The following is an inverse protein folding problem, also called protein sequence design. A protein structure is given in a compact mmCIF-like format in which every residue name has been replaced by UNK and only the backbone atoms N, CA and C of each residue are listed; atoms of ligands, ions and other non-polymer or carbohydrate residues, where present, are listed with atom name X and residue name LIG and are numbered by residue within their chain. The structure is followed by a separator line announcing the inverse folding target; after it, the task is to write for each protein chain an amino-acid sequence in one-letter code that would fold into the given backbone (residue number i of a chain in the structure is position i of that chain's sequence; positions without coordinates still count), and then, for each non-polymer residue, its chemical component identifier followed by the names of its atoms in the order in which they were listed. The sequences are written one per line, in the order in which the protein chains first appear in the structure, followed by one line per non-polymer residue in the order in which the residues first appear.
data_IF_814554288503
#
_entry.id   IF_814554288503
#
_cell.length_a   1.000
_cell.length_b   1.000
_cell.length_c   1.000
_cell.angle_alpha   90.00
_cell.angle_beta   90.00
_cell.angle_gamma   90.00
#
_symmetry.space_group_name_H-M   'P 1'
#
loop_
_entity.id
_entity.type
_entity.pdbx_description
1 polymer ?
#
# COMPACT_ATOMS: atom_id res chain seq x y z
N UNK A 1 1.65 13.68 -7.34
CA UNK A 1 2.81 13.09 -6.73
C UNK A 1 2.71 11.85 -6.17
N UNK A 2 4.24 11.25 -6.90
CA UNK A 2 4.29 9.76 -6.52
C UNK A 2 4.36 9.08 -5.19
N UNK A 3 3.30 8.13 -4.60
CA UNK A 3 3.13 7.90 -3.05
C UNK A 3 4.43 6.65 -2.96
N UNK A 4 5.50 6.69 -2.55
CA UNK A 4 6.88 5.96 -2.54
C UNK A 4 6.87 5.08 -0.92
N UNK A 5 6.29 6.21 -0.13
CA UNK A 5 5.99 5.28 1.47
C UNK A 5 7.49 5.56 1.69
N UNK A 6 8.33 4.42 2.34
CA UNK A 6 9.43 4.15 2.59
C UNK A 6 10.42 3.58 1.61
N UNK A 7 9.62 3.51 0.12
CA UNK A 7 10.34 2.90 -1.19
C UNK A 7 11.35 4.49 -1.64
N UNK A 8 12.24 4.24 -2.07
CA UNK A 8 13.11 4.65 -3.11
C UNK A 8 12.11 6.08 -3.94
N UNK A 9 12.53 7.32 -4.02
CA UNK A 9 11.54 8.16 -4.54
C UNK A 9 11.51 7.44 -6.17
N UNK A 10 10.55 8.04 -6.95
CA UNK A 10 10.77 7.77 -8.14
C UNK A 10 11.18 8.27 -8.69
N UNK A 11 12.51 7.99 -9.97
CA UNK A 11 13.23 8.18 -10.64
C UNK A 11 12.40 9.46 -11.91
N UNK A 12 13.20 10.02 -11.99
CA UNK A 12 12.50 11.07 -13.40
C UNK A 12 12.31 10.25 -14.50
N UNK A 13 13.09 9.24 -15.13
CA UNK A 13 12.86 8.22 -16.06
C UNK A 13 11.87 7.59 -16.28
N UNK A 14 11.28 6.68 -14.85
CA UNK A 14 10.36 6.27 -14.72
C UNK A 14 9.26 7.14 -13.99
N UNK A 15 8.91 8.22 -13.59
CA UNK A 15 7.81 9.22 -13.99
C UNK A 15 7.58 8.90 -15.24
N UNK A 16 8.65 9.25 -15.90
CA UNK A 16 8.42 9.62 -17.58
C UNK A 16 7.42 8.09 -18.58
N UNK A 17 7.61 7.13 -17.76
CA UNK A 17 6.86 6.04 -18.33
C UNK A 17 6.14 5.63 -17.65
N UNK A 18 5.60 6.05 -16.57
CA UNK A 18 4.73 5.58 -15.94
C UNK A 18 3.18 6.87 -16.74
N UNK A 19 3.87 7.88 -16.33
CA UNK A 19 2.67 9.15 -17.22
C UNK A 19 2.66 9.17 -18.40
N UNK A 20 3.76 8.20 -18.96
CA UNK A 20 3.50 8.51 -20.40
C UNK A 20 4.19 9.77 -21.06
N UNK A 21 4.47 9.86 -22.02
CA UNK A 21 5.60 11.17 -22.74
C UNK A 21 4.81 12.54 -22.74
N UNK A 22 3.55 12.62 -23.01
CA UNK A 22 2.74 13.89 -23.27
C UNK A 22 2.49 14.63 -21.58
N UNK A 23 1.84 14.08 -20.89
CA UNK A 23 1.50 14.09 -19.66
C UNK A 23 2.96 14.85 -18.74
N UNK A 24 3.98 13.94 -18.92
CA UNK A 24 5.26 13.84 -18.28
C UNK A 24 5.76 15.47 -18.84
N UNK A 25 5.69 15.12 -20.48
CA UNK A 25 6.57 16.62 -21.05
C UNK A 25 5.48 17.93 -20.47
N UNK A 26 4.18 17.95 -20.17
CA UNK A 26 3.23 18.93 -19.80
C UNK A 26 3.48 19.59 -18.11
N UNK A 27 3.43 18.69 -17.51
CA UNK A 27 3.59 18.81 -16.03
C UNK A 27 4.52 18.75 -15.57
N UNK A 28 5.71 18.16 -16.02
CA UNK A 28 6.60 17.89 -15.39
C UNK A 28 7.64 19.11 -15.11
N UNK A 29 8.02 19.76 -15.90
CA UNK A 29 8.87 21.15 -16.44
C UNK A 29 8.44 22.32 -15.74
N UNK A 30 6.98 21.80 -14.87
CA UNK A 30 6.51 23.36 -14.40
C UNK A 30 6.20 22.59 -12.92
N UNK A 31 6.93 21.90 -12.93
CA UNK A 31 7.09 21.48 -10.80
C UNK A 31 6.04 20.93 -10.18
N UNK A 32 4.72 20.42 -11.01
CA UNK A 32 3.60 19.81 -10.89
C UNK A 32 3.88 18.13 -10.63
N UNK A 33 5.33 17.40 -10.73
CA UNK A 33 5.11 16.56 -10.77
C UNK A 33 6.18 16.17 -10.33
N UNK A 34 6.01 15.64 -8.52
CA UNK A 34 6.76 15.04 -7.65
C UNK A 34 6.82 13.64 -7.41
N UNK A 35 8.01 13.35 -6.35
CA UNK A 35 7.63 12.15 -5.38
C UNK A 35 7.86 12.35 -4.07
N UNK A 36 7.42 11.69 -3.53
CA UNK A 36 7.13 11.42 -1.96
C UNK A 36 8.57 10.76 -1.44
N UNK A 37 8.76 11.55 -0.26
CA UNK A 37 9.69 11.31 0.20
C UNK A 37 9.08 11.13 2.06
N UNK A 38 9.40 10.23 2.69
CA UNK A 38 9.00 9.81 3.69
C UNK A 38 10.18 10.57 5.32
N UNK A 39 11.27 11.03 4.62
CA UNK A 39 12.51 11.85 4.93
C UNK A 39 12.60 13.39 5.16
N UNK A 40 11.72 13.95 3.77
CA UNK A 40 11.34 15.02 3.95
C UNK A 40 10.63 15.92 4.86
N UNK A 41 11.51 16.58 5.63
CA UNK A 41 10.81 17.07 7.00
C UNK A 41 10.24 18.41 6.33
N UNK A 42 10.56 19.52 5.40
CA UNK A 42 10.19 20.43 4.51
C UNK A 42 8.88 20.52 4.00
N UNK A 43 8.49 19.08 3.33
CA UNK A 43 7.07 18.45 2.75
C UNK A 43 6.69 17.64 3.91
N UNK A 44 6.64 18.07 4.82
CA UNK A 44 5.86 17.05 5.84
C UNK A 44 4.91 17.93 6.99
N UNK A 45 3.38 17.55 7.41
CA UNK A 45 2.76 18.46 8.31
C UNK A 45 2.74 17.26 9.29
N UNK A 46 2.82 17.38 10.82
CA UNK A 46 2.37 16.88 11.76
C UNK A 46 0.86 17.35 11.90
N UNK A 47 0.14 15.87 11.70
CA UNK A 47 -1.03 16.30 12.38
C UNK A 47 -1.32 15.45 13.65
N UNK A 48 -0.65 15.40 14.80
CA UNK A 48 -0.58 14.69 15.58
C UNK A 48 -0.75 13.08 15.71
N UNK A 49 -1.67 12.97 16.92
CA UNK A 49 -1.69 11.35 17.23
C UNK A 49 -3.05 10.93 17.01
N UNK A 50 -3.16 9.68 16.27
CA UNK A 50 -4.72 9.17 16.78
C UNK A 50 -5.15 8.76 18.24
N UNK A 51 -6.61 8.58 18.55
CA UNK A 51 -6.92 7.89 19.89
C UNK A 51 -6.35 7.09 20.24
N UNK A 52 -5.66 6.19 19.08
CA UNK A 52 -5.40 4.78 19.82
C UNK A 52 -3.07 5.19 19.51
N UNK A 53 -2.82 6.50 19.48
CA UNK A 53 -1.97 6.68 20.04
C UNK A 53 -0.67 6.74 18.53
N UNK A 54 -1.05 6.60 17.38
CA UNK A 54 -0.69 6.23 15.97
C UNK A 54 -0.05 7.69 15.80
N UNK A 55 1.43 8.49 15.70
CA UNK A 55 1.72 9.25 15.25
C UNK A 55 1.73 9.69 13.76
N UNK A 56 0.50 11.07 13.13
CA UNK A 56 0.24 11.39 11.69
C UNK A 56 0.70 12.15 11.14
N UNK A 57 1.97 11.88 10.64
CA UNK A 57 2.37 12.91 9.57
C UNK A 57 2.38 12.93 7.99
N UNK A 58 1.76 13.79 7.57
CA UNK A 58 1.42 13.46 6.05
C UNK A 58 2.54 14.25 5.09
N UNK A 59 2.09 14.41 3.87
CA UNK A 59 2.81 15.24 3.00
C UNK A 59 1.95 16.25 2.86
N UNK A 60 2.52 17.25 2.71
CA UNK A 60 2.32 18.85 2.84
C UNK A 60 1.36 19.13 1.38
N UNK A 61 1.55 18.44 0.34
CA UNK A 61 0.69 18.90 -0.81
C UNK A 61 -0.18 17.68 -0.77
N UNK A 62 -0.47 17.04 -0.18
CA UNK A 62 -2.00 16.25 0.01
C UNK A 62 -2.62 16.98 0.87
N UNK A 63 -2.02 17.54 2.27
CA UNK A 63 -2.40 18.57 3.39
C UNK A 63 -3.19 19.47 2.45
N UNK A 64 -2.25 20.55 1.70
CA UNK A 64 -2.56 21.53 1.20
C UNK A 64 -3.87 21.72 -0.28
N UNK A 65 -3.92 20.40 -0.89
CA UNK A 65 -4.32 20.04 -1.88
C UNK A 65 -6.02 20.62 -1.27
N UNK A 66 -6.81 20.98 -1.93
CA UNK A 66 -8.76 20.72 -2.14
C UNK A 66 -9.37 19.55 -2.39
N UNK A 67 -9.09 18.74 -3.33
CA UNK A 67 -9.23 17.51 -3.44
C UNK A 67 -7.68 17.11 -3.52
N UNK A 68 -7.72 15.63 -2.99
CA UNK A 68 -6.66 14.56 -2.93
C UNK A 68 -7.88 13.53 -3.52
N UNK A 69 -7.11 13.02 -4.78
CA UNK A 69 -7.27 11.36 -5.79
C UNK A 69 -6.19 10.52 -5.70
N UNK A 70 -6.58 9.38 -4.96
CA UNK A 70 -5.70 8.37 -4.93
C UNK A 70 -5.45 7.71 -5.88
N UNK A 71 -5.20 7.29 -6.82
CA UNK A 71 -4.90 6.42 -8.05
C UNK A 71 -3.78 5.23 -7.49
N UNK A 72 -4.48 4.06 -7.47
CA UNK A 72 -3.66 2.71 -7.59
C UNK A 72 -4.67 1.54 -8.07
N UNK A 73 -3.92 0.53 -7.31
CA UNK A 73 -5.08 -0.92 -7.46
C UNK A 73 -4.99 -1.57 -6.08
N UNK A 74 -5.94 -2.46 -6.35
CA UNK A 74 -6.24 -3.53 -4.78
C UNK A 74 -6.39 -4.56 -5.68
N UNK A 75 -4.91 -5.07 -4.38
CA UNK A 75 -4.78 -6.37 -4.80
C UNK A 75 -4.62 -7.40 -3.09
N UNK A 76 -4.62 -8.46 -3.03
CA UNK A 76 -4.43 -8.80 -1.63
C UNK A 76 -3.01 -8.64 -1.37
N UNK A 77 -2.91 -7.87 0.10
CA UNK A 77 -1.67 -7.56 1.13
C UNK A 77 -1.66 -8.96 2.40
N UNK A 78 -1.05 -9.48 2.24
CA UNK A 78 -0.74 -10.88 3.46
C UNK A 78 -0.80 -10.14 4.84
N UNK A 79 -0.29 -9.23 5.31
CA UNK A 79 -0.38 -8.29 6.47
C UNK A 79 -1.61 -6.99 6.98
N UNK A 80 -2.49 -6.35 5.35
CA UNK A 80 -3.34 -5.58 5.81
C UNK A 80 -4.53 -5.89 5.18
N UNK A 81 -4.67 -7.00 4.63
CA UNK A 81 -5.82 -7.79 3.42
C UNK A 81 -5.67 -7.11 2.78
N UNK A 82 -5.97 -6.06 2.01
CA UNK A 82 -5.15 -5.62 0.72
C UNK A 82 -4.57 -4.51 0.39
N UNK A 83 -3.96 -3.71 -0.81
CA UNK A 83 -3.66 -2.53 -1.42
C UNK A 83 -4.71 -1.95 -1.57
N UNK A 84 -4.52 -0.42 -1.78
CA UNK A 84 -5.48 0.93 -2.67
C UNK A 84 -6.42 1.14 -0.86
N UNK A 85 -7.16 1.99 -1.27
CA UNK A 85 -8.11 2.89 -0.58
C UNK A 85 -6.89 3.33 0.61
N UNK A 86 -7.25 3.35 2.12
CA UNK A 86 -6.51 4.04 3.49
C UNK A 86 -5.26 3.41 3.29
N UNK A 87 -4.91 2.35 2.54
CA UNK A 87 -3.53 2.14 2.88
C UNK A 87 -2.52 3.14 1.81
N UNK A 88 -3.24 3.72 0.64
CA UNK A 88 -2.02 4.69 -0.11
C UNK A 88 -1.50 5.96 1.10
N UNK A 89 -2.77 6.40 1.79
CA UNK A 89 -2.56 7.41 2.69
C UNK A 89 -1.59 7.31 3.81
N UNK A 90 -2.43 5.61 4.65
CA UNK A 90 -0.93 5.08 5.70
C UNK A 90 0.09 4.88 5.36
N UNK A 91 0.80 3.99 4.37
CA UNK A 91 1.48 3.65 3.58
C UNK A 91 2.76 5.12 2.49
N UNK A 92 1.82 5.28 2.30
CA UNK A 92 2.38 6.33 0.64
C UNK A 92 3.11 7.17 0.79
N UNK A 93 2.30 7.88 1.50
CA UNK A 93 2.54 9.83 1.88
C UNK A 93 2.51 9.86 2.92
N UNK A 94 3.25 9.96 3.90
CA UNK A 94 3.27 9.74 5.61
C UNK A 94 5.07 9.66 5.79
N UNK A 95 5.20 9.99 6.58
CA UNK A 95 6.47 9.79 6.97
C UNK A 95 6.68 8.69 7.87
N UNK A 96 7.82 8.37 7.73
CA UNK A 96 8.38 6.89 8.29
C UNK A 96 7.95 6.44 9.77
N UNK A 97 7.67 7.34 10.69
CA UNK A 97 7.18 7.41 12.14
C UNK A 97 5.29 6.86 12.33
N UNK A 98 5.21 6.73 10.95
CA UNK A 98 3.28 6.96 10.64
C UNK A 98 3.40 5.63 10.25
N UNK A 99 4.61 4.66 9.36
CA UNK A 99 3.73 4.07 8.64
C UNK A 99 5.19 2.95 10.02
N UNK A 100 5.74 3.48 10.87
CA UNK A 100 6.47 2.40 11.74
C UNK A 100 5.59 2.18 12.74
N UNK A 101 4.27 2.90 12.77
CA UNK A 101 3.28 2.44 13.92
C UNK A 101 2.36 0.78 13.41
N UNK A 102 2.39 0.71 12.17
CA UNK A 102 1.62 -0.46 11.59
C UNK A 102 2.89 -1.46 10.78
N UNK A 103 3.62 -1.11 11.15
CA UNK A 103 5.28 -1.79 10.31
C UNK A 103 5.97 -2.78 11.33
N UNK A 104 5.43 -3.29 12.49
CA UNK A 104 6.29 -3.87 13.59
C UNK A 104 5.69 -4.80 13.90
N UNK A 105 7.04 -5.84 14.55
CA UNK A 105 6.40 -7.20 14.69
C UNK A 105 5.45 -7.56 15.25
N UNK A 106 4.85 -6.36 16.31
CA UNK A 106 3.82 -6.91 17.25
C UNK A 106 2.51 -6.93 16.20
N UNK A 107 2.67 -6.03 15.20
CA UNK A 107 0.84 -5.82 14.38
C UNK A 107 1.27 -6.56 13.13
N UNK A 108 2.14 -7.31 12.79
CA UNK A 108 2.68 -7.96 11.24
C UNK A 108 2.69 -9.28 11.71
N UNK A 109 3.08 -9.95 12.89
CA UNK A 109 3.30 -10.88 13.13
C UNK A 109 1.77 -11.57 13.71
N UNK A 110 1.40 -12.23 12.46
CA UNK A 110 -0.37 -12.88 12.89
C UNK A 110 -0.21 -14.12 13.09
N UNK A 111 -1.08 -14.72 13.97
CA UNK A 111 -0.81 -16.78 13.88
C UNK A 111 -1.81 -16.99 12.85
N UNK A 112 -2.57 -16.59 12.28
CA UNK A 112 -3.76 -16.93 11.40
C UNK A 112 -3.19 -16.69 9.89
N UNK A 113 -2.42 -15.86 9.67
CA UNK A 113 -1.66 -15.52 8.06
C UNK A 113 -2.36 -16.24 6.98
N UNK A 114 -3.84 -15.63 7.28
CA UNK A 114 -4.97 -15.98 6.44
C UNK A 114 -5.06 -14.55 5.52
N UNK A 115 -4.94 -15.29 4.30
CA UNK A 115 -4.74 -14.24 3.47
C UNK A 115 -5.37 -13.18 2.89
N UNK A 116 -6.41 -13.27 3.26
CA UNK A 116 -7.22 -11.73 3.62
C UNK A 116 -7.90 -11.80 4.82
N UNK A 117 -7.01 -10.58 5.23
CA UNK A 117 -7.59 -10.13 6.57
C UNK A 117 -7.65 -8.80 6.72
N UNK A 118 -9.37 -8.47 6.70
CA UNK A 118 -10.00 -7.12 6.47
C UNK A 118 -10.03 -6.71 8.09
N UNK A 119 -9.55 -7.48 9.21
CA UNK A 119 -9.74 -7.47 9.99
C UNK A 119 -8.39 -7.57 10.85
N UNK A 120 -7.31 -7.63 10.35
CA UNK A 120 -6.40 -7.50 10.82
C UNK A 120 -5.97 -6.35 11.65
N UNK A 121 -5.12 -6.15 12.64
CA UNK A 121 -4.87 -4.92 13.07
C UNK A 121 -3.90 -4.09 12.36
N UNK A 122 -3.00 -4.61 11.40
CA UNK A 122 -2.68 -3.69 10.31
C UNK A 122 -3.88 -3.21 9.12
N UNK A 123 -4.53 -3.38 9.21
CA UNK A 123 -5.99 -3.06 8.52
C UNK A 123 -6.54 -2.01 9.91
N UNK A 124 -6.97 -2.25 10.64
CA UNK A 124 -7.28 -1.01 11.29
C UNK A 124 -6.46 -0.32 11.34
N UNK A 125 -5.09 -0.15 11.42
CA UNK A 125 -4.11 1.01 11.67
C UNK A 125 -4.26 1.77 9.99
N UNK A 126 -4.14 1.13 9.12
CA UNK A 126 -4.58 1.61 7.72
C UNK A 126 -6.07 2.70 8.03
N UNK A 127 -7.11 2.25 8.12
CA UNK A 127 -8.38 2.66 8.31
C UNK A 127 -8.10 4.21 9.26
N UNK A 128 -7.99 3.96 10.26
CA UNK A 128 -7.72 4.97 11.71
C UNK A 128 -6.91 6.08 11.07
N UNK A 129 -5.57 5.61 10.84
CA UNK A 129 -4.83 6.57 10.01
C UNK A 129 -5.50 7.79 8.83
N UNK A 130 -6.32 6.94 7.78
CA UNK A 130 -6.87 7.58 7.12
C UNK A 130 -7.89 8.07 7.55
N UNK A 131 -8.63 7.99 8.09
CA UNK A 131 -9.99 8.39 8.61
C UNK A 131 -9.64 9.63 9.55
N UNK A 132 -8.55 9.71 10.01
CA UNK A 132 -7.83 10.95 11.46
C UNK A 132 -7.45 11.89 10.35
N UNK A 133 -6.71 11.10 9.34
CA UNK A 133 -6.15 12.56 8.06
C UNK A 133 -7.40 13.17 7.73
N UNK A 134 -8.35 12.43 7.21
CA UNK A 134 -9.30 13.07 6.89
C UNK A 134 -10.23 14.38 8.06
N UNK A 135 -10.23 13.75 9.10
CA UNK A 135 -10.91 14.38 9.97
C UNK A 135 -9.65 15.75 9.99
N UNK A 136 -8.38 15.32 10.28
CA UNK A 136 -7.56 16.35 10.34
C UNK A 136 -7.26 18.06 8.91
N UNK A 137 -7.64 17.15 8.11
CA UNK A 137 -7.80 17.98 6.39
C UNK A 137 -9.26 18.38 6.54
N UNK A 138 -10.02 17.99 6.98
CA UNK A 138 -11.72 18.89 6.53
C UNK A 138 -12.08 17.97 5.57
N UNK A 139 -11.07 17.53 5.27
CA UNK A 139 -11.74 16.62 3.45
C UNK A 139 -11.60 15.31 3.40
N UNK A 140 -11.59 14.21 2.48
CA UNK A 140 -12.26 12.95 2.22
C UNK A 140 -10.93 12.65 0.81
N UNK A 141 -10.65 11.49 0.82
CA UNK A 141 -9.47 10.69 0.10
C UNK A 141 -10.96 10.37 -1.07
N UNK A 142 -10.59 10.29 -2.35
CA UNK A 142 -11.49 10.15 -3.21
C UNK A 142 -10.27 9.44 -3.91
N UNK A 143 -10.56 7.98 -4.01
CA UNK A 143 -9.79 6.88 -4.28
C UNK A 143 -10.44 6.87 -6.12
N UNK A 144 -9.70 6.01 -6.94
CA UNK A 144 -9.89 5.20 -8.13
C UNK A 144 -8.33 4.55 -8.36
N UNK A 145 -9.39 3.14 -7.88
CA UNK A 145 -8.32 1.64 -7.56
C UNK A 145 -8.37 0.40 -8.81
N UNK A 146 -8.13 0.14 -9.20
CA UNK A 146 -7.98 -0.91 -10.46
C UNK A 146 -7.99 -2.05 -9.79
N UNK A 147 -8.27 -2.81 -10.00
CA UNK A 147 -7.88 -4.65 -9.75
C UNK A 147 -7.33 -4.97 -10.73
N UNK A 148 -6.01 -5.86 -10.76
CA UNK A 148 -5.43 -6.09 -12.06
C UNK A 148 -5.25 -8.16 -12.21
N UNK A 149 -5.26 -8.62 -13.21
CA UNK A 149 -5.05 -10.07 -13.43
C UNK A 149 -4.19 -10.42 -13.16
N UNK A 150 -3.69 -11.36 -13.39
CA UNK A 150 -2.59 -12.05 -13.27
C UNK A 150 -1.04 -11.54 -14.14
N UNK A 151 -1.73 -11.07 -15.15
CA UNK A 151 -1.00 -10.26 -16.09
C UNK A 151 -1.06 -8.54 -16.59
N UNK A 152 -1.07 -8.48 -15.04
CA UNK A 152 -1.41 -6.67 -15.06
C UNK A 152 -2.42 -6.15 -16.11
N UNK A 153 -3.26 -6.31 -16.49
CA UNK A 153 -4.60 -6.04 -17.30
C UNK A 153 -5.52 -5.64 -15.99
N UNK A 154 -5.96 -4.52 -16.29
CA UNK A 154 -7.40 -3.67 -15.48
C UNK A 154 -8.40 -4.66 -15.73
N UNK A 155 -9.15 -5.15 -14.54
CA UNK A 155 -10.33 -6.05 -15.32
C UNK A 155 -11.43 -5.54 -14.68
N UNK A 156 -11.10 -4.70 -13.57
CA UNK A 156 -12.11 -3.40 -13.13
C UNK A 156 -11.81 -2.38 -12.04
N UNK A 157 -12.64 -1.45 -12.32
CA UNK A 157 -11.62 -0.51 -12.15
C UNK A 157 -13.04 0.49 -10.98
N UNK A 158 -12.31 0.74 -9.74
CA UNK A 158 -13.54 1.09 -8.74
C UNK A 158 -13.05 3.02 -8.38
N UNK A 159 -14.14 4.01 -8.22
CA UNK A 159 -13.69 4.76 -7.84
C UNK A 159 -14.74 5.52 -6.70
N UNK A 160 -14.30 6.33 -6.10
CA UNK A 160 -15.70 6.65 -4.93
C UNK A 160 -14.31 7.39 -3.44
N UNK A 161 -14.82 7.33 -2.64
CA UNK A 161 -14.60 7.83 -0.63
C UNK A 161 -14.10 6.67 -0.51
N UNK A 162 -12.71 6.60 -0.23
CA UNK A 162 -11.88 5.80 0.68
C UNK A 162 -12.45 4.63 1.36
N UNK A 163 -13.76 4.95 2.47
CA UNK A 163 -14.41 4.40 3.39
C UNK A 163 -15.15 3.19 2.65
N UNK A 164 -16.25 3.87 1.75
CA UNK A 164 -17.04 3.45 1.29
C UNK A 164 -16.18 2.42 -0.63
N UNK A 165 -15.68 2.98 -1.17
CA UNK A 165 -14.69 2.15 -2.41
C UNK A 165 -14.13 1.24 -1.76
N UNK A 166 -13.14 1.11 -0.64
CA UNK A 166 -12.51 -0.36 -0.96
C UNK A 166 -13.17 -1.48 -0.48
N UNK A 167 -14.38 -1.50 0.38
CA UNK A 167 -14.86 -2.50 0.40
C UNK A 167 -15.52 -3.48 -0.78
N UNK A 168 -15.85 -2.73 -1.60
CA UNK A 168 -16.21 -2.82 -3.24
C UNK A 168 -15.01 -3.03 -3.90
N UNK A 169 -13.95 -3.04 -4.05
CA UNK A 169 -12.84 -3.54 -4.67
C UNK A 169 -12.13 -4.67 -3.79
N UNK A 170 -12.37 -4.82 -2.69
CA UNK A 170 -12.26 -5.76 -2.09
C UNK A 170 -13.01 -7.41 -2.72
N UNK A 171 -14.03 -7.41 -2.66
CA UNK A 171 -14.70 -8.42 -3.66
C UNK A 171 -14.32 -8.97 -4.65
N UNK A 172 -13.89 -8.20 -5.81
CA UNK A 172 -13.08 -8.37 -7.03
C UNK A 172 -11.85 -8.95 -6.41
N UNK A 173 -11.12 -8.04 -6.07
CA UNK A 173 -9.79 -8.32 -5.85
C UNK A 173 -9.66 -9.90 -4.67
N UNK A 174 -10.47 -10.25 -4.03
CA UNK A 174 -10.26 -11.74 -3.41
C UNK A 174 -10.89 -12.85 -4.34
N UNK A 175 -11.68 -12.32 -5.45
CA UNK A 175 -11.60 -13.88 -6.09
C UNK A 175 -10.50 -13.95 -7.22
N UNK A 176 -9.59 -13.31 -7.36
CA UNK A 176 -8.75 -13.41 -7.88
C UNK A 176 -6.82 -13.46 -6.94
N UNK A 177 -7.00 -12.78 -5.99
CA UNK A 177 -6.06 -13.13 -4.85
C UNK A 177 -5.66 -14.47 -4.00
N UNK A 178 -7.25 -15.25 -3.96
CA UNK A 178 -7.26 -16.22 -3.23
C UNK A 178 -8.18 -17.47 -3.69
N UNK A 179 -6.89 -17.79 -4.49
CA UNK A 179 -7.96 -19.22 -5.72
C UNK A 179 -7.34 -20.17 -4.74
N UNK A 180 -8.39 -21.15 -4.31
CA UNK A 180 -8.42 -22.26 -2.98
C UNK A 180 -7.52 -23.28 -3.33
N UNK A 181 -6.54 -23.15 -3.93
CA UNK A 181 -5.23 -24.19 -3.60
C UNK A 181 -4.98 -24.51 -2.46
N UNK A 182 -5.40 -24.17 -1.43
CA UNK A 182 -4.55 -24.39 0.21
C UNK A 182 -5.11 -25.54 0.34
N UNK A 183 -6.55 -26.39 -0.63
CA UNK A 183 -7.45 -27.59 0.24
C UNK A 183 -6.26 -28.98 0.19
N UNK A 184 -5.16 -29.14 -0.21
CA UNK A 184 -4.05 -30.30 -0.23
C UNK A 184 -2.93 -29.39 0.18
N UNK A 185 -2.30 -30.10 1.18
CA UNK A 185 -0.97 -30.07 1.49
C UNK A 185 0.08 -30.42 1.10
N UNK A 186 1.40 -30.01 0.43
CA UNK A 186 1.85 -30.55 -0.46
C UNK A 186 3.48 -30.93 0.09
N UNK A 187 4.39 -32.04 0.22
CA UNK A 187 5.41 -32.61 0.82
C UNK A 187 6.63 -31.45 0.55
N UNK A 188 6.38 -30.95 -1.06
CA UNK A 188 7.40 -30.15 -1.34
C UNK A 188 6.56 -29.22 -2.12
N UNK A 189 7.37 -27.51 -1.89
CA UNK A 189 6.85 -26.64 -1.81
C UNK A 189 7.96 -25.79 -2.80
N UNK A 190 8.09 -25.31 -4.15
CA UNK A 190 8.68 -24.48 -4.97
C UNK A 190 8.01 -23.31 -5.18
N UNK A 191 8.68 -22.46 -4.29
CA UNK A 191 8.42 -21.15 -4.54
C UNK A 191 9.53 -19.97 -5.19
N UNK A 192 8.60 -19.37 -6.18
CA UNK A 192 9.28 -18.64 -7.01
C UNK A 192 9.63 -17.12 -6.99
N UNK A 193 10.64 -16.70 -6.66
CA UNK A 193 10.96 -15.43 -5.67
C UNK A 193 11.65 -14.29 -7.03
N UNK A 194 10.95 -12.99 -7.31
CA UNK A 194 11.48 -11.73 -7.64
C UNK A 194 12.50 -11.88 -7.79
N UNK A 195 13.73 -11.71 -8.56
CA UNK A 195 15.18 -11.12 -8.91
C UNK A 195 14.65 -9.99 -8.28
N UNK A 196 14.25 -8.84 -8.60
CA UNK A 196 14.25 -7.12 -7.79
C UNK A 196 13.36 -7.10 -7.17
N UNK A 197 13.20 -6.38 -5.79
CA UNK A 197 12.25 -6.02 -5.03
C UNK A 197 12.69 -4.80 -4.09
N UNK A 198 11.97 -3.24 -4.74
CA UNK A 198 12.18 -2.23 -3.71
C UNK A 198 13.25 -2.04 -2.40
N UNK A 199 13.25 -3.06 -1.77
CA UNK A 199 14.05 -3.11 -0.10
C UNK A 199 15.00 -3.52 -0.73
N UNK A 200 15.82 -3.99 -1.75
CA UNK A 200 17.13 -4.36 -2.31
C UNK A 200 17.28 -4.84 -3.28
N UNK A 201 18.44 -5.14 -3.70
CA UNK A 201 18.98 -6.05 -4.63
C UNK A 201 19.24 -7.67 -4.47
N UNK A 202 17.67 -8.83 -4.49
CA UNK A 202 18.13 -9.63 -4.11
C UNK A 202 17.08 -10.88 -2.94
N UNK A 203 16.50 -11.20 -3.01
CA UNK A 203 15.49 -11.61 -1.53
C UNK A 203 16.47 -12.38 -0.49
N UNK A 204 17.24 -13.19 -0.84
CA UNK A 204 18.43 -13.08 0.74
C UNK A 204 18.62 -12.27 1.05
N UNK A 205 18.18 -10.88 0.81
CA UNK A 205 18.62 -9.94 1.74
C UNK A 205 17.65 -8.98 2.05
N UNK A 206 16.26 -9.71 1.50
CA UNK A 206 15.27 -8.81 2.20
C UNK A 206 14.62 -9.52 3.59
N UNK A 207 14.63 -9.63 4.73
CA UNK A 207 13.68 -10.08 5.81
C UNK A 207 12.61 -10.17 5.92
N UNK A 208 11.88 -9.17 5.51
CA UNK A 208 9.96 -9.50 5.03
C UNK A 208 10.25 -9.93 4.37
N UNK A 209 10.10 -10.24 2.89
CA UNK A 209 9.93 -11.33 2.09
C UNK A 209 10.53 -12.60 2.31
N UNK A 210 11.25 -12.56 2.69
CA UNK A 210 11.65 -14.53 3.36
C UNK A 210 10.75 -14.61 4.39
N UNK A 211 10.50 -14.10 5.59
CA UNK A 211 9.17 -14.14 6.20
C UNK A 211 8.03 -14.56 4.90
N UNK A 212 7.49 -13.79 4.61
CA UNK A 212 6.16 -13.98 3.81
C UNK A 212 6.43 -15.24 3.15
N UNK A 213 7.77 -15.34 2.41
CA UNK A 213 7.30 -16.76 1.79
C UNK A 213 7.58 -18.29 2.99
N UNK A 214 8.60 -17.90 4.18
CA UNK A 214 8.39 -19.36 4.67
C UNK A 214 6.86 -18.98 5.27
N UNK A 215 6.31 -18.16 6.21
CA UNK A 215 5.19 -18.21 6.82
C UNK A 215 3.92 -18.10 6.01
N UNK A 216 4.07 -17.70 4.64
CA UNK A 216 2.59 -17.93 4.13
C UNK A 216 2.40 -19.15 3.33
N UNK A 217 3.92 -19.72 2.70
CA UNK A 217 3.95 -20.63 1.71
C UNK A 217 4.15 -22.18 2.72
N UNK A 218 5.01 -22.24 3.88
CA UNK A 218 6.33 -23.10 3.86
C UNK A 218 5.42 -23.63 5.29
N UNK A 219 5.19 -22.52 6.29
CA UNK A 219 4.37 -23.29 7.69
C UNK A 219 2.94 -23.83 7.45
N UNK A 220 2.25 -23.25 6.34
CA UNK A 220 0.66 -23.39 5.52
C UNK A 220 0.59 -24.65 5.40
N UNK A 221 1.76 -25.66 4.89
CA UNK A 221 2.26 -26.93 4.54
C UNK A 221 2.95 -27.83 5.64
N UNK A 222 2.78 -27.12 6.45
CA UNK A 222 3.59 -28.13 7.99
C UNK A 222 2.42 -29.23 7.87
N UNK A 223 2.69 -30.21 7.78
CA UNK A 223 1.90 -31.95 8.47
C UNK A 223 1.99 -32.13 10.30
#
# INVERSE_FOLDING_TARGET
LFSNGLHPRTSVPEMKTILGPELFQEFYPTGQITSHDSEDYEHLVDLGYTPQGDHVILNKYVYDADVAILIGHTQGNPYGGYSGGYKHCATGITHWRSISAHHVPQVMHRQDFVPVSTSSEMRHKFDQQGMYMEEKMGKKFFCCDAVLDTQNRQIEINSGWAKQMQPVSWKTADKRTYVHWAKKKYDVVVFGMPTKFHYGDGMGTNPIQMMQALSAQVIRHKR
#
